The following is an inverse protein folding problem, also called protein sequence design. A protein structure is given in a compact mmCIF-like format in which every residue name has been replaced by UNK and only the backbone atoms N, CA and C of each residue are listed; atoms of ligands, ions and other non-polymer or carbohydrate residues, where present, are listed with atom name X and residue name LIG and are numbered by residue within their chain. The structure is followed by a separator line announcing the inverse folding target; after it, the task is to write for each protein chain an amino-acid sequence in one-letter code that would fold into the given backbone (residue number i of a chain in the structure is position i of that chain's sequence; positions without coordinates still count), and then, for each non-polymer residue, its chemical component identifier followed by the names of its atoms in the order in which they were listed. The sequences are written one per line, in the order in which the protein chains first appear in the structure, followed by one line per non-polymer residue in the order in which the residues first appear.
data_IF_479252145161
#
_entry.id   IF_479252145161
#
_cell.length_a   1.000
_cell.length_b   1.000
_cell.length_c   1.000
_cell.angle_alpha   90.00
_cell.angle_beta   90.00
_cell.angle_gamma   90.00
#
_symmetry.space_group_name_H-M   'P 1'
#
loop_
_entity.id
_entity.type
_entity.pdbx_description
1 polymer ?
#
# COMPACT_ATOMS: atom_id res chain seq x y z
N UNK A 1 42.90 3.04 -6.13
CA UNK A 1 42.96 4.09 -5.64
C UNK A 1 44.03 4.27 -6.30
N UNK A 2 45.22 3.07 -5.92
CA UNK A 2 46.97 4.11 -6.23
C UNK A 2 47.32 3.36 -7.93
N UNK A 3 47.02 2.77 -8.11
CA UNK A 3 46.70 1.92 -9.73
C UNK A 3 46.93 2.81 -10.32
N UNK A 4 45.80 3.54 -10.44
CA UNK A 4 44.97 4.53 -11.29
C UNK A 4 45.42 5.87 -11.58
N UNK A 5 46.32 6.04 -10.38
CA UNK A 5 47.22 7.57 -10.16
C UNK A 5 48.48 7.23 -10.76
N UNK A 6 48.99 5.93 -11.08
CA UNK A 6 50.07 5.66 -11.71
C UNK A 6 50.19 5.86 -13.35
N UNK A 7 48.63 5.65 -13.74
CA UNK A 7 48.43 5.60 -15.34
C UNK A 7 48.21 7.33 -15.46
N UNK A 8 48.07 7.99 -15.07
CA UNK A 8 47.84 9.67 -15.24
C UNK A 8 49.11 10.32 -16.04
N UNK A 9 50.14 9.68 -15.50
CA UNK A 9 51.11 10.17 -16.86
C UNK A 9 51.25 9.14 -18.23
N UNK A 10 50.62 8.81 -18.04
CA UNK A 10 50.65 7.62 -19.89
C UNK A 10 48.95 8.00 -20.41
N UNK A 11 48.40 8.93 -19.82
CA UNK A 11 46.88 8.81 -20.23
C UNK A 11 46.60 9.42 -21.66
N UNK A 12 47.46 10.49 -22.19
CA UNK A 12 47.41 10.87 -23.50
C UNK A 12 47.05 9.88 -24.32
N UNK A 13 48.48 8.91 -23.97
CA UNK A 13 48.33 7.43 -25.36
C UNK A 13 47.54 6.30 -24.76
N UNK A 14 47.09 6.29 -23.44
CA UNK A 14 45.80 5.10 -23.34
C UNK A 14 44.31 5.87 -24.17
N UNK A 15 44.31 6.99 -24.10
CA UNK A 15 43.05 7.84 -24.59
C UNK A 15 43.23 7.81 -26.02
N UNK A 16 44.45 7.30 -26.79
CA UNK A 16 44.44 6.93 -28.19
C UNK A 16 44.80 5.87 -28.95
N UNK A 17 44.35 4.67 -27.77
CA UNK A 17 44.63 3.14 -27.88
C UNK A 17 42.82 2.65 -27.98
N UNK A 18 42.64 1.93 -29.27
CA UNK A 18 40.74 2.18 -29.21
C UNK A 18 40.67 1.11 -28.21
N UNK A 19 41.35 -0.05 -28.27
CA UNK A 19 41.09 -1.55 -27.14
C UNK A 19 41.25 -0.44 -25.55
N UNK A 20 41.69 0.24 -25.11
CA UNK A 20 41.69 0.90 -24.12
C UNK A 20 40.38 1.34 -23.98
N UNK A 21 40.11 2.54 -24.94
CA UNK A 21 38.60 3.10 -24.87
C UNK A 21 37.62 2.84 -24.66
N UNK A 22 37.50 1.17 -25.81
CA UNK A 22 36.64 0.42 -25.82
C UNK A 22 36.14 -0.42 -24.27
N UNK A 23 37.32 -0.89 -23.78
CA UNK A 23 37.13 -0.96 -22.26
C UNK A 23 37.26 -0.31 -21.52
N UNK A 24 37.24 0.84 -21.11
CA UNK A 24 37.31 1.90 -20.64
C UNK A 24 35.11 2.58 -20.62
N UNK A 25 34.89 2.39 -21.77
CA UNK A 25 33.36 2.12 -22.08
C UNK A 25 33.00 1.07 -21.62
N UNK A 26 33.28 0.16 -21.36
CA UNK A 26 32.73 -1.19 -21.31
C UNK A 26 32.48 -0.69 -19.40
N UNK A 27 33.42 -0.82 -18.92
CA UNK A 27 33.50 -0.59 -17.21
C UNK A 27 32.51 0.76 -17.60
N UNK A 28 32.59 1.58 -17.61
CA UNK A 28 31.57 2.98 -17.54
C UNK A 28 30.31 2.00 -17.21
N UNK A 29 29.70 1.38 -18.40
CA UNK A 29 28.72 0.99 -18.83
C UNK A 29 28.16 -0.36 -17.46
N UNK A 30 29.65 -1.36 -17.19
CA UNK A 30 29.28 -2.09 -15.80
C UNK A 30 28.91 -0.99 -14.60
N UNK A 31 29.79 -0.29 -14.53
CA UNK A 31 29.47 0.63 -12.92
C UNK A 31 28.54 1.14 -13.13
N UNK A 32 27.79 1.66 -14.43
CA UNK A 32 26.68 2.32 -14.37
C UNK A 32 25.51 1.38 -14.03
N UNK A 33 25.56 0.05 -14.97
CA UNK A 33 24.45 -1.10 -14.79
C UNK A 33 24.38 -1.30 -13.07
N UNK A 34 25.36 -1.62 -12.84
CA UNK A 34 25.68 -1.74 -11.01
C UNK A 34 25.33 -0.92 -10.22
N UNK A 35 25.46 0.27 -10.54
CA UNK A 35 24.85 1.28 -9.22
C UNK A 35 23.30 0.81 -9.80
N UNK A 36 22.95 1.39 -11.13
CA UNK A 36 20.89 1.29 -11.36
C UNK A 36 20.48 0.06 -10.34
N UNK A 37 21.11 -1.25 -10.53
CA UNK A 37 21.01 -2.71 -9.77
C UNK A 37 20.68 -2.52 -8.18
N UNK A 38 22.07 -1.45 -7.95
CA UNK A 38 22.13 -1.51 -6.27
C UNK A 38 20.79 -0.51 -5.85
N UNK A 39 20.49 0.63 -6.92
CA UNK A 39 19.67 1.54 -5.77
C UNK A 39 18.05 0.73 -6.07
N UNK A 40 18.00 0.09 -7.24
CA UNK A 40 16.78 -0.70 -7.30
C UNK A 40 16.47 -1.58 -6.35
N UNK A 41 17.97 -2.59 -5.50
CA UNK A 41 17.57 -3.04 -4.75
C UNK A 41 17.19 -2.52 -3.52
N UNK A 42 17.93 -1.42 -3.14
CA UNK A 42 17.47 -0.24 -2.00
C UNK A 42 16.31 0.14 -2.29
N UNK A 43 15.25 0.30 -3.16
CA UNK A 43 14.36 1.04 -3.50
C UNK A 43 13.00 -0.25 -2.75
N UNK A 44 13.18 -1.39 -3.64
CA UNK A 44 12.28 -2.32 -3.30
C UNK A 44 12.70 -2.38 -1.72
N UNK A 45 13.52 -2.56 -1.10
CA UNK A 45 13.51 -2.99 0.02
C UNK A 45 12.95 -1.88 1.06
N UNK A 46 13.20 -0.26 0.62
CA UNK A 46 12.28 0.69 1.31
C UNK A 46 10.74 0.51 0.79
N UNK A 47 10.48 -0.09 -0.44
CA UNK A 47 9.32 -0.20 -0.51
C UNK A 47 8.38 -1.04 0.48
N UNK A 48 9.41 -2.15 0.73
CA UNK A 48 8.86 -3.36 1.74
C UNK A 48 9.01 -2.86 2.75
N UNK A 49 9.68 -1.86 3.72
CA UNK A 49 9.85 -0.99 4.92
C UNK A 49 8.36 -0.07 4.65
N UNK A 50 7.98 0.47 3.95
CA UNK A 50 7.11 1.66 3.52
C UNK A 50 5.91 0.94 3.67
N UNK A 51 5.94 -0.68 3.21
CA UNK A 51 4.62 -1.16 2.90
C UNK A 51 3.94 -1.43 4.45
N UNK A 52 4.79 -2.12 5.04
CA UNK A 52 5.02 -2.11 6.78
C UNK A 52 4.53 -0.86 7.41
N UNK A 53 4.90 -0.06 7.53
CA UNK A 53 4.82 1.35 8.38
C UNK A 53 3.56 2.38 8.22
N UNK A 54 2.92 1.60 6.86
CA UNK A 54 2.19 2.41 6.13
C UNK A 54 0.81 2.06 6.68
N UNK A 55 0.82 0.07 6.74
CA UNK A 55 0.28 -0.77 7.13
C UNK A 55 -0.43 -0.45 8.86
N UNK A 56 0.49 -0.35 9.93
CA UNK A 56 0.51 0.25 10.79
C UNK A 56 -0.10 1.53 11.06
N UNK A 57 0.74 2.45 10.11
CA UNK A 57 0.00 3.67 10.31
C UNK A 57 1.21 4.51 10.98
N UNK A 58 2.52 4.04 11.09
CA UNK A 58 3.70 4.44 11.69
C UNK A 58 3.96 6.10 11.21
N UNK A 59 4.29 7.10 12.31
CA UNK A 59 4.82 8.03 11.54
C UNK A 59 6.28 7.99 11.19
N UNK A 60 6.77 7.20 10.92
CA UNK A 60 8.19 7.05 10.00
C UNK A 60 7.69 6.72 8.49
N UNK A 61 6.80 6.32 8.06
CA UNK A 61 6.35 5.74 7.11
C UNK A 61 6.85 7.28 5.84
N UNK A 62 6.48 8.61 6.25
CA UNK A 62 6.73 9.80 6.11
C UNK A 62 8.40 10.08 5.75
N UNK A 63 9.11 9.60 6.64
CA UNK A 63 10.71 9.66 6.87
C UNK A 63 11.46 8.53 5.27
N UNK A 64 10.67 7.33 5.48
CA UNK A 64 10.94 5.97 4.11
C UNK A 64 10.81 7.07 2.95
N UNK A 65 9.56 7.13 2.85
CA UNK A 65 8.53 7.90 1.83
C UNK A 65 10.06 9.05 0.94
N UNK A 66 10.59 9.72 2.09
CA UNK A 66 11.28 10.83 1.39
C UNK A 66 12.86 10.14 0.92
N UNK A 67 12.89 8.93 1.61
CA UNK A 67 14.03 8.45 1.17
C UNK A 67 14.37 7.25 -0.53
N UNK A 68 12.51 7.21 -0.43
CA UNK A 68 12.27 6.61 -1.68
C UNK A 68 12.49 7.29 -2.85
N UNK A 69 11.85 8.97 -2.47
CA UNK A 69 12.28 10.03 -3.79
C UNK A 69 13.44 10.21 -3.84
N UNK A 70 14.21 10.28 -2.82
CA UNK A 70 16.24 10.07 -3.16
C UNK A 70 16.76 9.38 -3.84
N UNK A 71 15.56 8.18 -3.73
CA UNK A 71 16.48 6.70 -4.52
C UNK A 71 15.78 6.77 -6.51
N UNK A 72 14.45 6.75 -6.24
CA UNK A 72 13.92 6.73 -7.52
C UNK A 72 13.53 7.89 -8.39
N UNK A 73 13.84 8.81 -7.75
CA UNK A 73 13.32 10.19 -8.01
C UNK A 73 11.78 10.44 -8.13
N UNK A 74 11.58 11.97 -9.03
CA UNK A 74 9.96 12.52 -8.52
C UNK A 74 9.13 11.83 -9.40
N UNK A 75 9.63 11.65 -10.59
CA UNK A 75 8.56 10.53 -11.14
C UNK A 75 8.02 9.28 -11.36
N UNK A 76 8.45 9.01 -10.00
CA UNK A 76 7.93 7.62 -9.87
C UNK A 76 6.08 7.84 -9.33
N UNK A 77 5.49 6.37 -9.80
CA UNK A 77 4.34 6.44 -9.72
C UNK A 77 3.69 6.29 -8.12
N UNK A 78 4.22 5.90 -7.11
CA UNK A 78 4.24 6.23 -6.11
C UNK A 78 4.26 7.25 -5.34
N UNK A 79 4.91 8.12 -6.13
CA UNK A 79 5.31 9.90 -5.83
C UNK A 79 4.23 10.95 -6.33
N UNK A 80 4.20 10.17 -7.69
CA UNK A 80 2.66 11.06 -8.54
C UNK A 80 1.44 10.96 -8.04
N UNK A 81 1.21 9.70 -7.39
CA UNK A 81 0.13 9.25 -6.64
C UNK A 81 -0.22 10.15 -5.37
N UNK A 82 1.23 10.45 -4.57
CA UNK A 82 0.89 10.87 -2.78
C UNK A 82 0.80 12.51 -3.44
N UNK A 83 1.94 12.33 -4.75
CA UNK A 83 1.59 13.93 -4.51
C UNK A 83 -0.17 14.75 -5.59
N UNK A 84 -0.72 13.73 -6.55
CA UNK A 84 -1.66 14.20 -6.58
C UNK A 84 -2.75 13.68 -5.91
N UNK A 85 -2.22 12.98 -4.93
CA UNK A 85 -3.83 13.29 -3.73
C UNK A 85 -3.15 14.16 -2.88
N UNK A 86 -2.47 14.53 -2.52
CA UNK A 86 -2.04 16.33 -1.37
C UNK A 86 -2.52 17.22 -2.39
N UNK A 87 -2.28 16.93 -3.53
CA UNK A 87 -3.13 18.40 -3.98
C UNK A 87 -4.95 18.48 -4.71
N UNK A 88 -5.44 17.26 -4.18
CA UNK A 88 -6.53 16.73 -4.69
C UNK A 88 -7.21 16.56 -5.83
N UNK A 89 -5.69 16.64 -6.50
CA UNK A 89 -6.38 16.13 -8.13
C UNK A 89 -6.81 14.66 -8.56
N UNK A 90 -7.65 14.71 -8.11
CA UNK A 90 -8.44 13.35 -8.41
C UNK A 90 -8.65 13.12 -10.08
N UNK A 91 -8.56 13.52 -10.71
CA UNK A 91 -8.01 13.34 -12.48
C UNK A 91 -6.66 12.37 -12.40
N UNK A 92 -5.59 12.97 -12.64
CA UNK A 92 -4.63 12.36 -12.03
C UNK A 92 -4.70 11.14 -11.19
N UNK A 93 -5.16 10.52 -10.06
CA UNK A 93 -5.15 9.58 -9.23
C UNK A 93 -5.73 8.46 -10.18
N UNK A 94 -7.42 8.62 -10.87
CA UNK A 94 -7.88 7.82 -11.97
C UNK A 94 -6.87 7.38 -13.00
N UNK A 95 -6.32 8.48 -13.47
CA UNK A 95 -5.32 8.08 -14.44
C UNK A 95 -4.40 6.71 -14.26
N UNK A 96 -3.43 7.73 -12.88
CA UNK A 96 -1.94 6.49 -12.53
C UNK A 96 -2.90 5.16 -12.42
N UNK A 97 -4.45 5.23 -11.12
CA UNK A 97 -5.17 4.26 -11.21
C UNK A 97 -5.03 2.96 -12.85
N UNK A 98 -5.80 3.97 -13.61
CA UNK A 98 -5.94 2.98 -15.00
C UNK A 98 -4.92 2.31 -15.56
N UNK A 99 -3.45 3.20 -15.60
CA UNK A 99 -2.22 2.59 -15.72
C UNK A 99 -1.62 1.59 -15.09
N UNK A 100 -2.14 1.08 -13.86
CA UNK A 100 -1.92 -0.15 -13.56
C UNK A 100 -2.44 -1.36 -13.99
N UNK A 101 -3.71 -0.96 -14.38
CA UNK A 101 -4.35 -2.39 -15.10
C UNK A 101 -3.28 -2.59 -16.82
N UNK A 102 -3.04 -1.50 -17.24
CA UNK A 102 -2.22 -1.32 -18.08
C UNK A 102 -0.89 -2.59 -18.58
N UNK A 103 -0.31 -2.94 -17.67
CA UNK A 103 1.20 -3.03 -16.93
C UNK A 103 1.96 -1.58 -17.05
N UNK A 104 1.47 -0.70 -16.98
CA UNK A 104 2.61 0.51 -17.29
C UNK A 104 3.40 0.65 -15.89
N UNK A 105 2.46 0.77 -14.89
CA UNK A 105 3.28 0.62 -13.90
C UNK A 105 2.83 -0.37 -12.77
N UNK A 106 4.06 -0.94 -11.94
CA UNK A 106 3.75 -2.09 -10.80
C UNK A 106 2.78 -1.68 -10.06
N UNK A 107 1.62 -2.50 -9.88
CA UNK A 107 0.55 -2.32 -8.82
C UNK A 107 1.37 -2.24 -7.26
N UNK A 108 2.62 -2.50 -6.76
CA UNK A 108 2.47 -2.82 -5.21
C UNK A 108 2.42 -1.40 -5.02
N UNK A 109 3.48 -0.39 -5.64
CA UNK A 109 3.37 1.28 -5.50
C UNK A 109 1.91 1.60 -5.35
N UNK A 110 1.13 1.37 -6.25
CA UNK A 110 -0.50 1.89 -6.30
C UNK A 110 -0.90 1.58 -5.25
N UNK A 111 -0.95 0.46 -4.72
CA UNK A 111 -1.63 -0.30 -3.42
C UNK A 111 -0.99 0.60 -2.09
N UNK A 112 0.54 0.60 -1.75
CA UNK A 112 0.71 1.28 -0.63
C UNK A 112 0.94 3.05 -1.02
N UNK A 113 -0.03 3.79 -2.24
CA UNK A 113 -0.44 5.12 -2.27
C UNK A 113 -1.53 5.21 -1.96
N UNK A 114 -2.41 3.98 -2.14
CA UNK A 114 -4.20 4.19 -1.62
C UNK A 114 -4.00 3.63 -1.01
N UNK A 115 -3.38 2.94 0.24
CA UNK A 115 -3.62 2.31 1.37
C UNK A 115 -2.99 3.49 2.28
N UNK A 116 -2.15 4.35 2.01
CA UNK A 116 -1.95 5.66 3.03
C UNK A 116 -3.28 6.88 3.04
N UNK A 117 -4.04 6.70 1.90
CA UNK A 117 -4.73 8.32 1.87
C UNK A 117 -5.88 7.23 1.68
N UNK A 118 -6.38 6.11 2.09
CA UNK A 118 -7.63 5.69 1.55
C UNK A 118 -9.02 6.29 2.66
N UNK A 119 -9.09 6.79 3.61
CA UNK A 119 -9.87 7.56 4.29
C UNK A 119 -9.89 9.22 3.93
N UNK A 120 -8.79 9.55 2.64
CA UNK A 120 -9.05 10.71 2.43
C UNK A 120 -9.69 10.64 1.09
N UNK A 121 -9.58 10.06 0.52
CA UNK A 121 -10.27 9.23 -0.99
C UNK A 121 -11.28 9.74 -1.21
N UNK A 122 -12.19 10.68 -2.13
CA UNK A 122 -13.54 10.89 -2.73
C UNK A 122 -13.85 9.43 -2.78
N UNK A 123 -15.51 9.37 -2.24
CA UNK A 123 -16.12 8.05 -2.91
C UNK A 123 -16.12 7.45 -4.53
N UNK A 124 -16.62 8.52 -5.26
CA UNK A 124 -16.31 8.16 -6.20
C UNK A 124 -15.00 7.66 -6.93
N UNK A 125 -13.41 8.50 -6.31
CA UNK A 125 -12.27 7.80 -6.38
C UNK A 125 -12.04 6.64 -6.09
N UNK A 126 -12.72 6.01 -4.50
CA UNK A 126 -12.74 5.05 -4.48
C UNK A 126 -13.07 3.91 -5.04
N UNK A 127 -14.57 3.77 -6.01
CA UNK A 127 -15.42 3.31 -6.84
C UNK A 127 -14.38 3.16 -7.95
N UNK A 128 -13.64 4.34 -8.16
CA UNK A 128 -12.95 4.50 -9.93
C UNK A 128 -11.74 3.33 -9.38
N UNK A 129 -10.68 3.44 -8.67
CA UNK A 129 -9.96 2.60 -8.01
C UNK A 129 -10.24 1.16 -8.23
N UNK A 130 -11.74 0.68 -7.48
CA UNK A 130 -12.47 -0.35 -7.48
C UNK A 130 -12.08 -1.40 -8.97
N UNK A 131 -12.38 -0.53 -10.44
CA UNK A 131 -12.40 -0.96 -11.06
C UNK A 131 -11.06 -1.30 -11.85
N UNK A 132 -10.28 -1.05 -11.50
CA UNK A 132 -8.85 -0.86 -11.93
C UNK A 132 -8.03 -1.74 -11.22
N UNK A 133 -7.56 -1.00 -9.84
CA UNK A 133 -6.58 -2.00 -9.26
C UNK A 133 -7.26 -3.37 -8.66
N UNK A 134 -8.43 -3.00 -8.19
CA UNK A 134 -8.70 -4.23 -7.57
C UNK A 134 -9.11 -5.47 -8.22
N UNK A 135 -9.19 -5.39 -9.66
CA UNK A 135 -9.31 -6.32 -10.68
C UNK A 135 -7.76 -7.38 -10.55
N UNK A 136 -6.88 -7.01 -10.47
CA UNK A 136 -5.55 -7.53 -10.07
C UNK A 136 -5.72 -8.11 -8.68
N UNK A 137 -4.83 -9.13 -8.77
CA UNK A 137 -4.67 -9.92 -7.02
C UNK A 137 -3.67 -9.10 -6.27
N UNK A 138 -3.78 -8.92 -4.72
CA UNK A 138 -3.11 -8.00 -4.12
C UNK A 138 -1.98 -8.15 -4.06
N UNK A 139 -0.88 -7.18 -4.08
CA UNK A 139 0.81 -8.09 -4.30
C UNK A 139 1.46 -7.65 -2.80
N UNK A 140 0.88 -6.57 -2.22
CA UNK A 140 1.31 -5.85 -1.09
C UNK A 140 0.47 -6.22 0.54
N UNK A 141 0.92 -6.04 1.35
CA UNK A 141 0.07 -6.33 2.77
C UNK A 141 -1.01 -4.96 2.79
N UNK A 142 -0.52 -4.06 2.13
CA UNK A 142 -1.32 -2.77 1.88
C UNK A 142 -2.11 -2.66 1.02
N UNK A 143 -1.74 -3.96 0.01
CA UNK A 143 -2.29 -4.42 -1.10
C UNK A 143 -4.04 -4.98 -0.70
N UNK A 144 -3.93 -5.86 0.48
CA UNK A 144 -4.72 -6.48 1.54
C UNK A 144 -5.91 -6.19 1.99
N UNK A 145 -5.54 -5.03 2.86
CA UNK A 145 -5.91 -3.97 3.54
C UNK A 145 -6.87 -3.25 2.46
N UNK A 146 -6.16 -2.72 1.43
CA UNK A 146 -7.47 -1.93 0.55
C UNK A 146 -8.15 -2.67 0.03
N UNK A 147 -7.85 -4.01 -0.69
CA UNK A 147 -8.84 -4.77 -0.81
C UNK A 147 -9.86 -5.30 0.09
N UNK A 148 -9.56 -5.30 1.13
CA UNK A 148 -10.53 -5.55 2.70
C UNK A 148 -11.30 -4.87 2.41
N UNK A 149 -10.81 -3.17 2.81
CA UNK A 149 -11.77 -2.13 2.26
C UNK A 149 -11.98 -1.62 1.23
N UNK A 150 -12.43 -2.05 -0.05
CA UNK A 150 -12.75 -1.66 -1.33
C UNK A 150 -14.11 -3.11 -1.29
N UNK A 151 -13.97 -4.10 -0.98
CA UNK A 151 -14.70 -5.05 -0.98
C UNK A 151 -15.99 -4.81 0.19
N UNK A 152 -15.69 -4.83 1.17
CA UNK A 152 -16.56 -4.11 2.44
C UNK A 152 -17.38 -2.79 2.18
N UNK A 153 -16.80 -1.43 1.39
CA UNK A 153 -17.34 -0.78 0.67
C UNK A 153 -18.44 -1.30 -0.53
N UNK A 154 -18.43 -1.67 -1.11
CA UNK A 154 -19.10 -3.02 -2.01
C UNK A 154 -20.20 -3.82 -1.14
N UNK A 155 -19.74 -4.13 -0.47
CA UNK A 155 -21.00 -4.67 0.41
C UNK A 155 -20.58 -6.75 0.23
N UNK A 156 -19.74 -6.56 -0.22
CA UNK A 156 -18.50 -7.47 -0.31
C UNK A 156 -18.21 -8.39 0.56
N UNK A 157 -18.85 -8.44 1.91
CA UNK A 157 -18.31 -9.05 2.97
C UNK A 157 -17.60 -9.63 3.53
N UNK A 158 -17.86 -11.06 2.79
CA UNK A 158 -17.08 -12.15 2.69
C UNK A 158 -15.52 -12.39 2.25
N UNK A 159 -15.51 -11.30 1.06
CA UNK A 159 -14.22 -11.28 0.41
C UNK A 159 -13.82 -10.45 1.11
N UNK A 160 -14.05 -9.55 2.09
CA UNK A 160 -13.70 -8.41 3.14
C UNK A 160 -12.62 -9.58 4.16
N UNK A 161 -13.58 -10.14 4.63
CA UNK A 161 -12.84 -11.19 5.59
C UNK A 161 -11.65 -11.98 5.09
N UNK A 162 -12.21 -12.56 4.17
CA UNK A 162 -11.00 -13.09 3.25
C UNK A 162 -9.86 -12.59 3.12
N UNK A 163 -9.87 -11.44 2.96
CA UNK A 163 -8.13 -10.75 2.49
C UNK A 163 -7.95 -10.19 3.82
N UNK A 164 -8.64 -9.96 5.26
CA UNK A 164 -8.46 -9.40 6.54
C UNK A 164 -7.55 -10.93 7.13
N UNK A 165 -8.38 -12.08 6.63
CA UNK A 165 -7.42 -13.32 7.18
C UNK A 165 -6.61 -13.90 6.54
N UNK A 166 -6.25 -13.25 5.69
CA UNK A 166 -4.78 -13.75 5.01
C UNK A 166 -4.15 -12.14 5.26
N UNK A 167 -4.37 -11.08 5.67
CA UNK A 167 -3.47 -10.17 6.35
C UNK A 167 -3.21 -10.63 7.78
N UNK A 168 -4.09 -11.19 8.13
CA UNK A 168 -3.84 -11.44 9.73
C UNK A 168 -2.73 -12.93 9.66
N UNK A 169 -2.64 -13.47 8.48
CA UNK A 169 -1.96 -14.48 8.25
C UNK A 169 0.02 -14.38 8.39
N UNK A 170 -0.46 -13.65 7.38
CA UNK A 170 1.10 -12.53 6.69
C UNK A 170 1.55 -11.68 7.99
N UNK A 171 1.22 -10.79 8.67
CA UNK A 171 1.00 -10.18 9.78
C UNK A 171 0.66 -9.98 10.89
N UNK A 172 1.01 -9.50 12.29
CA UNK A 172 0.63 -9.56 13.37
C UNK A 172 -0.58 -8.58 13.40
N UNK A 173 -1.71 -8.79 13.49
CA UNK A 173 -2.58 -7.53 13.80
C UNK A 173 -2.47 -6.04 15.05
N UNK A 174 -2.20 -5.36 14.39
CA UNK A 174 -1.99 -4.11 15.78
C UNK A 174 -2.98 -3.58 16.36
N UNK A 175 -3.16 -3.25 17.46
CA UNK A 175 -4.51 -2.46 17.89
C UNK A 175 -5.28 -1.88 17.38
N UNK A 176 -4.22 -0.79 16.35
CA UNK A 176 -4.86 0.24 15.46
C UNK A 176 -5.10 -0.37 14.55
N UNK A 177 -4.40 -1.37 13.81
CA UNK A 177 -5.46 -1.90 12.59
C UNK A 177 -6.20 -3.06 12.73
N UNK A 178 -6.47 -3.44 13.87
CA UNK A 178 -7.48 -3.99 14.35
C UNK A 178 -8.87 -3.11 14.65
N UNK A 179 -8.59 -1.73 15.22
CA UNK A 179 -9.60 -0.73 15.59
C UNK A 179 -10.00 -0.06 13.82
N UNK A 180 -8.86 -0.19 13.13
CA UNK A 180 -9.52 0.69 11.59
C UNK A 180 -10.64 -0.84 10.68
N UNK A 181 -9.86 -1.69 11.03
CA UNK A 181 -10.78 -2.26 10.70
C UNK A 181 -12.69 -2.77 11.36
N UNK A 182 -12.68 -2.53 12.39
CA UNK A 182 -13.48 -2.68 13.19
C UNK A 182 -14.17 -1.45 12.73
N UNK A 183 -14.02 -0.24 12.90
CA UNK A 183 -14.72 0.91 12.29
C UNK A 183 -14.53 1.06 10.71
N UNK A 184 -14.00 -0.06 9.82
CA UNK A 184 -14.78 -0.22 8.60
C UNK A 184 -15.26 -1.40 8.52
N UNK A 185 -15.69 -2.12 8.96
CA UNK A 185 -16.10 -3.15 8.40
C UNK A 185 -17.46 -3.74 9.46
N UNK A 186 -17.48 -3.67 10.52
CA UNK A 186 -18.59 -3.77 11.80
C UNK A 186 -19.36 -2.40 12.44
N UNK A 187 -18.82 -1.55 12.58
CA UNK A 187 -19.45 -0.01 12.81
C UNK A 187 -18.97 0.45 11.71
N UNK A 188 -19.39 1.28 10.45
CA UNK A 188 -19.44 2.08 9.80
C UNK A 188 -20.05 3.87 10.45
N UNK A 189 -19.35 4.09 10.74
CA UNK A 189 -20.00 5.41 11.50
C UNK A 189 -21.34 6.10 11.10
N UNK A 190 -21.68 5.62 10.03
CA UNK A 190 -22.67 6.11 9.25
C UNK A 190 -23.99 5.10 9.83
N UNK A 191 -23.62 3.91 10.32
CA UNK A 191 -24.56 2.81 10.73
C UNK A 191 -25.17 3.51 12.33
N UNK A 192 -24.49 3.93 13.28
CA UNK A 192 -24.66 4.63 14.46
C UNK A 192 -25.86 5.84 13.99
N UNK A 193 -25.69 6.71 12.96
CA UNK A 193 -26.50 7.86 12.67
C UNK A 193 -27.62 7.41 12.39
N UNK A 194 -27.83 5.96 11.83
CA UNK A 194 -29.10 5.59 10.99
C UNK A 194 -30.13 6.34 12.31
N UNK A 195 -31.55 6.33 12.40
CA UNK A 195 -32.28 6.91 13.34
C UNK A 195 -32.74 6.11 14.75
N UNK A 196 -32.58 4.52 14.07
CA UNK A 196 -32.62 3.43 15.20
C UNK A 196 -31.44 3.45 16.64
N UNK A 197 -30.29 3.74 16.28
CA UNK A 197 -29.35 4.67 17.28
C UNK A 197 -29.71 5.34 17.97
N UNK A 198 -30.20 6.58 17.05
CA UNK A 198 -30.07 8.27 17.65
C UNK A 198 -31.02 8.51 19.11
N UNK A 199 -32.13 7.30 19.36
CA UNK A 199 -32.38 7.51 21.33
C UNK A 199 -33.57 6.25 21.25
N UNK A 200 -33.65 6.09 22.18
CA UNK A 200 -32.49 5.56 23.36
C UNK A 200 -32.19 4.72 23.01
N UNK A 201 -30.59 4.49 22.74
CA UNK A 201 -29.91 3.45 22.12
C UNK A 201 -29.70 2.44 23.88
N UNK A 202 -30.44 1.03 23.53
CA UNK A 202 -29.58 0.17 24.37
C UNK A 202 -28.43 0.74 24.84
N UNK A 203 -28.39 0.66 26.19
CA UNK A 203 -26.97 0.50 26.38
C UNK A 203 -26.04 -0.62 25.86
N UNK A 204 -24.85 -0.30 26.29
CA UNK A 204 -23.85 -1.59 26.01
C UNK A 204 -24.14 -2.77 26.62
N UNK A 205 -24.47 -2.48 28.01
CA UNK A 205 -25.07 -3.64 28.39
C UNK A 205 -26.83 -4.58 28.00
N UNK A 206 -27.50 -3.84 27.45
CA UNK A 206 -28.32 -4.15 27.09
C UNK A 206 -28.39 -5.18 25.28
N UNK A 207 -27.34 -4.69 24.61
CA UNK A 207 -26.52 -5.57 23.55
C UNK A 207 -26.14 -6.56 23.65
N UNK A 208 -25.07 -6.52 24.54
CA UNK A 208 -24.34 -7.83 25.55
C UNK A 208 -25.56 -8.73 26.22
N UNK A 209 -26.19 -7.89 27.06
CA UNK A 209 -27.58 -9.12 27.48
C UNK A 209 -28.89 -9.88 26.21
N UNK A 210 -28.66 -8.83 25.29
CA UNK A 210 -29.29 -9.65 23.71
C UNK A 210 -27.89 -10.66 23.15
N UNK A 211 -27.33 -10.42 22.89
CA UNK A 211 -25.82 -11.67 22.48
C UNK A 211 -26.28 -12.84 23.66
N UNK A 212 -26.27 -12.78 25.18
CA UNK A 212 -26.32 -13.58 26.05
C UNK A 212 -27.50 -14.59 25.95
N UNK A 213 -28.39 -13.76 25.84
CA UNK A 213 -29.87 -14.49 25.49
C UNK A 213 -30.00 -15.25 24.42
N UNK A 214 -29.42 -14.78 23.29
CA UNK A 214 -29.12 -15.39 21.72
C UNK A 214 -28.38 -16.91 21.93
N UNK A 215 -27.05 -16.91 22.64
CA UNK A 215 -26.48 -18.01 23.26
C UNK A 215 -27.10 -18.85 23.96
N UNK A 216 -28.14 -18.45 24.79
CA UNK A 216 -28.63 -19.17 25.70
C UNK A 216 -29.90 -20.37 24.72
N UNK A 217 -30.28 -19.37 23.98
CA UNK A 217 -31.28 -19.86 23.08
C UNK A 217 -30.72 -20.86 22.57
N UNK A 218 -29.66 -20.32 21.59
CA UNK A 218 -28.67 -21.76 20.73
C UNK A 218 -28.38 -22.84 21.39
N UNK A 219 -28.15 -22.20 22.57
CA UNK A 219 -27.95 -24.02 23.66
C UNK A 219 -28.29 -24.48 24.45
N UNK A 220 -29.82 -24.05 23.99
CA UNK A 220 -31.08 -25.15 24.45
C UNK A 220 -31.63 -25.69 23.56
N UNK A 221 -31.76 -27.24 23.65
CA UNK A 221 -31.87 -27.96 22.45
C UNK A 221 -33.75 -28.42 22.69
N UNK A 222 -34.62 -27.68 23.39
CA UNK A 222 -35.40 -28.11 23.88
C UNK A 222 -36.84 -27.27 23.38
N UNK A 223 -36.78 -26.06 22.33
CA UNK A 223 -38.19 -25.55 22.15
C UNK A 223 -38.32 -25.66 20.60
N UNK A 224 -39.53 -26.40 20.49
CA UNK A 224 -40.26 -26.63 19.03
C UNK A 224 -40.36 -25.55 18.65
N UNK A 225 -40.25 -25.37 17.00
CA UNK A 225 -40.43 -24.56 16.24
C UNK A 225 -41.86 -23.65 15.82
#
# INVERSE_FOLDING_TARGET
REALARLDGHRELLDRAPAFVEFLKGEEVGISSLVAHEREQVAESLFGDLDQLVLVGDPNADRVLAQIVATVGPQHPLLLTVEAVARGDWRTVREVSESASSGMYQSEYLEIAFALFWDDLPGDVRQALGKGLVRLPPCTLSGLLLHARYAASDGRMDDAVAYLRELSSSVRMTPKLVWQGLESFVLPRQAFAAPCWQTPCPSVGDLLGRIDQLRAHLSDPGRPR
#
